data_IF_184628498379
#
_entry.id   IF_184628498379
#
_cell.length_a   1.000
_cell.length_b   1.000
_cell.length_c   1.000
_cell.angle_alpha   90.00
_cell.angle_beta   90.00
_cell.angle_gamma   90.00
#
_symmetry.space_group_name_H-M   'P 1'
#
loop_
_entity.id
_entity.type
_entity.pdbx_description
1 polymer ?
#
# COMPACT_ATOMS: atom_id res chain seq x y z
N UNK A 1 -2.41 -6.09 -20.37
CA UNK A 1 -0.82 -5.98 -20.18
C UNK A 1 0.16 -6.39 -21.56
N UNK A 2 1.24 -5.30 -21.40
CA UNK A 2 2.42 -5.63 -22.48
C UNK A 2 3.24 -6.42 -22.59
N UNK A 3 3.31 -7.01 -21.37
CA UNK A 3 4.20 -8.27 -21.40
C UNK A 3 5.71 -7.86 -20.57
N UNK A 4 5.78 -6.37 -19.94
CA UNK A 4 7.42 -6.17 -19.52
C UNK A 4 7.11 -6.34 -18.45
N UNK A 5 8.39 -7.04 -17.60
CA UNK A 5 8.71 -7.55 -16.62
C UNK A 5 8.97 -5.84 -15.67
N UNK A 6 8.60 -6.10 -14.42
CA UNK A 6 8.07 -4.78 -13.66
C UNK A 6 9.58 -4.05 -13.71
N UNK A 7 10.41 -4.46 -13.43
CA UNK A 7 11.38 -3.55 -13.41
C UNK A 7 11.50 -2.06 -14.37
N UNK A 8 11.65 -3.07 -15.69
CA UNK A 8 11.44 -2.05 -16.88
C UNK A 8 9.85 -1.06 -17.11
N UNK A 9 8.89 -1.42 -16.51
CA UNK A 9 7.65 -0.76 -16.76
C UNK A 9 8.31 0.81 -15.79
N UNK A 10 8.76 0.23 -14.72
CA UNK A 10 9.03 1.20 -13.74
C UNK A 10 10.18 2.02 -13.90
N UNK A 11 11.37 1.64 -14.82
CA UNK A 11 12.20 2.48 -15.46
C UNK A 11 11.66 3.75 -16.17
N UNK A 12 10.23 2.39 -17.39
CA UNK A 12 9.81 3.63 -18.36
C UNK A 12 9.09 4.75 -17.80
N UNK A 13 8.43 4.71 -16.68
CA UNK A 13 7.75 5.31 -16.05
C UNK A 13 8.53 6.30 -15.25
N UNK A 14 9.75 5.96 -14.39
CA UNK A 14 10.34 7.17 -14.23
C UNK A 14 10.88 7.86 -15.14
N UNK A 15 11.67 7.58 -16.45
CA UNK A 15 12.05 8.17 -17.40
C UNK A 15 10.98 8.65 -17.94
N UNK A 16 9.92 8.48 -17.87
CA UNK A 16 8.61 9.68 -19.10
C UNK A 16 8.44 10.61 -17.53
N UNK A 17 8.16 10.27 -16.51
CA UNK A 17 8.01 11.81 -15.34
C UNK A 17 9.17 12.74 -15.32
N UNK A 18 10.13 12.01 -15.37
CA UNK A 18 11.73 13.10 -15.87
C UNK A 18 11.87 13.80 -16.89
N UNK A 19 11.08 13.33 -18.08
CA UNK A 19 11.03 14.31 -19.25
C UNK A 19 9.92 15.04 -19.53
N UNK A 20 8.86 14.47 -18.86
CA UNK A 20 7.77 15.49 -18.78
C UNK A 20 7.47 16.46 -17.21
N UNK A 21 8.28 16.35 -16.37
CA UNK A 21 8.41 17.10 -15.23
C UNK A 21 9.77 17.79 -15.50
N UNK A 22 10.21 19.16 -15.12
CA UNK A 22 11.42 19.90 -15.40
C UNK A 22 12.22 19.75 -13.75
N UNK A 23 12.89 20.35 -13.27
CA UNK A 23 14.09 20.10 -12.24
C UNK A 23 13.00 19.52 -10.92
N UNK A 24 11.99 19.54 -10.40
CA UNK A 24 11.54 18.86 -9.16
C UNK A 24 10.17 18.65 -9.12
N UNK A 25 9.51 17.25 -9.94
CA UNK A 25 8.44 16.81 -9.78
C UNK A 25 9.09 15.59 -8.74
N UNK A 26 9.27 15.45 -7.67
CA UNK A 26 8.98 14.06 -6.42
C UNK A 26 7.29 13.29 -6.62
N UNK A 27 7.44 11.94 -6.92
CA UNK A 27 6.50 11.07 -6.75
C UNK A 27 6.62 10.17 -5.99
N UNK A 28 5.79 9.51 -5.14
CA UNK A 28 5.75 8.83 -4.36
C UNK A 28 4.91 7.10 -5.43
N UNK A 29 5.97 5.87 -5.08
CA UNK A 29 4.99 4.77 -5.70
C UNK A 29 4.91 3.88 -4.85
N UNK A 30 3.80 3.44 -4.44
CA UNK A 30 3.48 1.83 -3.43
C UNK A 30 2.89 0.77 -4.57
N UNK A 31 3.30 -0.03 -4.55
CA UNK A 31 3.00 -1.04 -5.86
C UNK A 31 2.90 -2.36 -4.82
N UNK A 32 2.09 -2.88 -4.90
CA UNK A 32 1.29 -4.51 -4.93
C UNK A 32 1.21 -5.67 -5.59
N UNK A 33 1.99 -6.63 -6.17
CA UNK A 33 1.65 -7.52 -6.93
C UNK A 33 1.44 -8.91 -6.82
N UNK A 34 0.41 -9.71 -6.57
CA UNK A 34 -0.28 -10.45 -5.77
C UNK A 34 -0.36 -11.77 -6.72
N UNK A 35 0.24 -12.92 -6.84
CA UNK A 35 -0.03 -13.91 -7.79
C UNK A 35 -1.43 -14.78 -7.23
N UNK A 36 -2.38 -14.61 -7.77
CA UNK A 36 -3.41 -15.47 -7.55
C UNK A 36 -3.33 -16.84 -7.89
N UNK A 37 -2.60 -17.42 -8.02
CA UNK A 37 -2.10 -19.15 -7.81
C UNK A 37 -1.60 -19.63 -6.56
N UNK A 38 -0.62 -18.71 -5.94
CA UNK A 38 0.20 -19.45 -5.06
C UNK A 38 0.16 -18.43 -3.91
N UNK A 39 -0.78 -17.17 -3.89
CA UNK A 39 -0.80 -15.84 -2.93
C UNK A 39 0.56 -15.46 -2.82
N UNK A 40 1.53 -16.08 -3.37
CA UNK A 40 3.15 -15.01 -3.25
C UNK A 40 2.43 -13.04 -3.24
N UNK A 41 3.21 -12.39 -3.01
CA UNK A 41 2.64 -10.89 -2.85
C UNK A 41 4.34 -10.34 -2.61
N UNK A 42 4.41 -9.79 -3.79
CA UNK A 42 5.79 -8.87 -4.15
C UNK A 42 5.47 -7.36 -4.09
N UNK A 43 6.25 -6.75 -2.82
CA UNK A 43 5.87 -5.07 -2.43
C UNK A 43 6.75 -4.11 -3.27
N UNK A 44 6.72 -3.20 -3.53
CA UNK A 44 7.64 -2.24 -3.96
C UNK A 44 7.43 -0.59 -3.82
N UNK A 45 8.45 -0.14 -3.30
CA UNK A 45 8.15 1.45 -2.47
C UNK A 45 9.20 2.33 -3.29
N UNK A 46 8.41 3.35 -4.15
CA UNK A 46 9.33 4.77 -3.84
C UNK A 46 8.70 5.99 -3.15
N UNK A 47 9.54 6.02 -2.24
CA UNK A 47 9.26 7.41 -1.07
C UNK A 47 7.66 7.27 -0.60
N UNK A 48 6.80 6.30 -0.49
CA UNK A 48 5.95 5.74 0.19
C UNK A 48 6.02 5.57 1.51
N UNK A 49 4.42 5.49 2.60
CA UNK A 49 4.58 5.14 3.55
C UNK A 49 4.64 3.98 3.27
N UNK A 50 4.28 3.23 4.73
CA UNK A 50 4.62 1.79 5.11
C UNK A 50 3.19 1.39 4.96
N UNK A 51 2.82 0.51 4.96
CA UNK A 51 1.83 -0.53 5.01
C UNK A 51 2.00 -1.42 5.68
N UNK A 52 0.66 -2.24 5.91
CA UNK A 52 0.15 -3.09 6.70
C UNK A 52 -0.17 -4.25 5.79
N UNK A 53 0.51 -5.64 6.44
CA UNK A 53 -0.33 -6.83 6.30
C UNK A 53 -0.87 -7.50 7.72
N UNK A 54 -2.05 -7.86 7.35
CA UNK A 54 -2.69 -8.74 8.31
C UNK A 54 -3.23 -10.43 8.37
N UNK A 55 -2.51 -11.20 9.18
CA UNK A 55 -2.36 -12.21 8.91
C UNK A 55 -3.47 -13.48 9.65
N UNK A 56 -3.97 -13.95 9.78
CA UNK A 56 -4.35 -14.97 11.15
C UNK A 56 -4.88 -13.47 11.88
N UNK A 57 -5.19 -12.48 11.95
CA UNK A 57 -5.78 -11.44 12.90
C UNK A 57 -4.57 -10.90 13.13
N UNK A 58 -3.43 -10.95 13.38
CA UNK A 58 -1.98 -9.93 13.52
C UNK A 58 -1.56 -9.16 12.58
N UNK A 59 -1.63 -8.10 12.49
CA UNK A 59 -1.03 -7.46 11.83
C UNK A 59 0.51 -6.91 11.77
N UNK A 60 1.33 -6.76 10.73
CA UNK A 60 2.72 -6.69 10.44
C UNK A 60 2.64 -5.65 9.48
N UNK A 61 4.06 -4.60 9.71
CA UNK A 61 4.15 -3.07 8.95
C UNK A 61 5.01 -3.39 7.87
N UNK A 62 4.74 -3.53 6.82
CA UNK A 62 5.92 -3.32 5.89
C UNK A 62 6.52 -1.95 5.43
N UNK A 63 7.60 -1.49 6.06
CA UNK A 63 8.44 -0.61 6.32
C UNK A 63 10.00 -1.35 5.25
N UNK A 64 9.42 -0.43 4.29
CA UNK A 64 11.00 -0.21 3.08
C UNK A 64 11.15 0.99 2.45
N UNK A 65 12.12 1.64 3.27
CA UNK A 65 12.80 3.24 3.21
C UNK A 65 13.05 3.67 2.14
N UNK A 66 12.79 4.01 1.09
CA UNK A 66 13.17 4.46 -0.36
C UNK A 66 13.09 5.61 -0.76
N UNK A 67 13.39 6.15 -2.18
CA UNK A 67 13.50 7.72 -2.16
C UNK A 67 12.49 7.81 -3.21
N UNK A 68 11.71 8.80 -3.51
CA UNK A 68 10.98 9.05 -4.36
C UNK A 68 11.28 8.83 -5.54
N UNK A 69 10.73 8.74 -6.38
CA UNK A 69 11.05 8.50 -8.10
C UNK A 69 10.94 10.23 -8.64
N UNK A 70 11.68 10.48 -9.74
CA UNK A 70 11.33 11.74 -10.28
C UNK A 70 12.83 12.66 -10.23
N UNK A 71 13.48 12.32 -9.32
CA UNK A 71 14.54 13.30 -8.87
C UNK A 71 16.19 12.91 -9.01
N UNK A 72 16.55 10.92 -8.84
CA UNK A 72 17.21 10.62 -8.97
C UNK A 72 17.29 9.47 -10.29
N UNK A 73 18.34 9.62 -11.02
CA UNK A 73 18.35 8.69 -11.93
C UNK A 73 18.91 7.02 -11.54
N UNK A 74 19.11 6.80 -9.86
CA UNK A 74 19.75 5.64 -9.32
C UNK A 74 18.30 5.47 -8.31
N UNK A 75 17.24 6.38 -8.60
CA UNK A 75 16.17 6.10 -7.35
C UNK A 75 16.05 4.46 -7.85
N UNK A 76 16.32 3.57 -6.82
CA UNK A 76 15.67 1.81 -6.88
C UNK A 76 14.98 2.09 -6.11
N UNK A 77 13.66 0.85 -6.78
CA UNK A 77 12.36 0.54 -5.92
C UNK A 77 13.00 -0.39 -4.32
N UNK A 78 12.52 0.03 -3.64
CA UNK A 78 12.70 -0.30 -2.44
C UNK A 78 11.41 -1.77 -2.67
N UNK A 79 12.51 -3.23 -2.45
CA UNK A 79 11.86 -4.31 -2.78
C UNK A 79 11.22 -5.19 -1.28
N UNK A 80 10.10 -5.85 -1.11
CA UNK A 80 10.01 -7.06 -0.15
C UNK A 80 8.94 -8.22 -1.27
N UNK A 81 8.86 -9.30 -0.25
CA UNK A 81 8.21 -10.46 -0.93
C UNK A 81 7.39 -10.91 0.26
N UNK A 82 6.35 -11.74 0.41
CA UNK A 82 5.84 -12.25 1.39
C UNK A 82 4.75 -13.27 0.90
N UNK A 83 3.94 -14.19 1.35
CA UNK A 83 2.84 -14.77 1.36
C UNK A 83 1.40 -14.43 1.47
N UNK A 84 0.39 -14.43 1.05
CA UNK A 84 -0.93 -14.55 1.28
C UNK A 84 -1.46 -15.65 1.45
N UNK A 85 -2.26 -16.09 2.53
CA UNK A 85 -3.49 -16.70 2.36
C UNK A 85 -5.18 -16.58 2.60
N UNK A 86 -5.77 -17.21 2.23
CA UNK A 86 -7.26 -16.85 2.40
C UNK A 86 -7.43 -15.96 3.50
N UNK A 87 -8.14 -14.59 3.28
CA UNK A 87 -8.47 -14.22 4.27
C UNK A 87 -7.72 -12.96 5.27
N UNK A 88 -6.61 -13.37 4.33
CA UNK A 88 -5.25 -12.29 4.71
C UNK A 88 -5.49 -11.53 3.72
N UNK A 89 -5.50 -9.70 4.58
CA UNK A 89 -5.48 -8.56 3.84
C UNK A 89 -4.01 -7.67 4.10
N UNK A 90 -4.31 -6.76 2.71
CA UNK A 90 -3.04 -5.81 2.81
C UNK A 90 -3.98 -4.55 2.68
N UNK A 91 -3.28 -3.62 3.31
CA UNK A 91 -3.36 -2.20 3.69
C UNK A 91 -2.35 -1.40 3.07
N UNK A 92 -3.07 -0.55 2.33
CA UNK A 92 -1.88 0.57 1.74
C UNK A 92 -2.89 1.44 1.94
N UNK A 93 -1.80 2.85 2.06
CA UNK A 93 -1.82 4.03 2.89
C UNK A 93 -1.36 5.33 1.95
N UNK A 94 -1.85 6.17 1.93
CA UNK A 94 -1.04 7.90 1.43
C UNK A 94 -0.64 8.10 3.09
N UNK A 95 0.70 9.02 3.23
CA UNK A 95 0.87 9.89 3.82
C UNK A 95 -0.22 10.82 4.65
N UNK A 96 -1.19 11.50 4.10
CA UNK A 96 -1.82 11.78 4.62
C UNK A 96 -3.13 10.87 5.79
N UNK A 97 -2.85 10.15 5.87
CA UNK A 97 -4.10 8.90 6.76
C UNK A 97 -2.95 8.30 7.89
N UNK A 98 -1.30 8.78 7.80
CA UNK A 98 -0.64 8.23 9.16
C UNK A 98 -0.08 9.68 9.83
N UNK A 99 -1.08 10.93 9.53
CA UNK A 99 -0.56 12.21 10.13
C UNK A 99 -0.18 11.62 12.10
N UNK A 100 -1.37 10.94 12.40
CA UNK A 100 -1.04 10.22 13.68
C UNK A 100 -0.55 9.52 14.25
N UNK A 101 0.98 8.62 12.81
CA UNK A 101 1.46 7.65 13.21
C UNK A 101 0.89 5.92 12.86
N UNK A 102 1.38 5.10 13.03
CA UNK A 102 0.87 3.73 12.31
C UNK A 102 0.18 2.86 13.19
N UNK A 103 0.45 3.39 15.06
CA UNK A 103 0.21 2.36 15.67
C UNK A 103 -1.37 2.25 15.58
N UNK A 104 -1.97 3.48 15.42
CA UNK A 104 -3.15 3.23 15.75
C UNK A 104 -4.09 2.80 14.36
N UNK A 105 -3.44 2.55 13.69
CA UNK A 105 -3.69 1.53 12.30
C UNK A 105 -3.39 0.31 12.43
N UNK A 106 -2.11 -0.04 12.95
CA UNK A 106 -2.22 -1.20 13.30
C UNK A 106 -3.53 -1.89 14.25
N UNK A 107 -3.54 -1.52 15.25
CA UNK A 107 -4.61 -1.84 16.32
C UNK A 107 -6.08 -1.89 15.97
N UNK A 108 -7.21 -0.79 14.78
CA UNK A 108 -7.51 -1.14 14.23
C UNK A 108 -7.84 -2.19 13.18
N UNK A 109 -6.66 -2.48 12.56
CA UNK A 109 -6.87 -3.64 11.54
C UNK A 109 -6.68 -5.19 12.49
N UNK A 110 -6.09 -4.88 13.68
CA UNK A 110 -6.09 -5.96 14.53
C UNK A 110 -7.08 -6.73 14.87
N UNK A 111 -8.02 -5.35 15.37
CA UNK A 111 -9.56 -5.77 16.08
C UNK A 111 -10.62 -5.71 15.31
N UNK A 112 -10.28 -5.06 13.53
CA UNK A 112 -11.24 -5.27 12.81
C UNK A 112 -12.23 -6.86 13.01
N UNK A 113 -13.18 -7.06 12.86
CA UNK A 113 -13.95 -8.63 12.90
C UNK A 113 -14.51 -8.51 12.06
N UNK A 114 -14.74 -7.81 10.53
CA UNK A 114 -15.66 -8.15 9.38
C UNK A 114 -14.95 -8.94 8.66
N UNK A 115 -15.51 -8.83 7.63
CA UNK A 115 -14.87 -9.89 6.07
C UNK A 115 -14.82 -9.10 5.09
N UNK A 116 -15.33 -7.65 4.64
CA UNK A 116 -15.78 -6.73 3.84
C UNK A 116 -14.61 -5.64 4.02
N UNK A 117 -13.48 -5.66 3.15
CA UNK A 117 -12.27 -4.76 3.34
C UNK A 117 -12.83 -3.24 2.71
N UNK A 118 -13.81 -2.83 1.97
CA UNK A 118 -14.30 -1.89 2.59
C UNK A 118 -14.53 -1.07 3.31
N UNK A 119 -15.56 -2.15 4.54
CA UNK A 119 -15.70 -1.51 5.86
C UNK A 119 -14.59 -1.17 6.90
N UNK A 120 -13.43 -1.87 6.43
CA UNK A 120 -12.07 -1.33 7.61
C UNK A 120 -11.13 -0.34 6.29
N UNK A 121 -11.78 -0.06 5.38
CA UNK A 121 -10.91 1.33 4.54
C UNK A 121 -12.01 2.14 5.30
N UNK A 122 -13.13 2.52 5.15
CA UNK A 122 -13.85 3.63 5.18
C UNK A 122 -13.82 3.72 6.82
N UNK A 123 -13.67 2.94 7.97
CA UNK A 123 -13.12 3.29 9.35
C UNK A 123 -11.59 3.77 9.48
N UNK A 124 -10.75 3.15 8.65
CA UNK A 124 -9.28 4.03 8.89
C UNK A 124 -9.57 5.48 8.20
N UNK A 125 -9.85 5.40 7.25
CA UNK A 125 -10.28 6.84 6.64
C UNK A 125 -11.06 7.66 7.41
N UNK A 126 -12.40 7.33 8.23
CA UNK A 126 -12.65 8.23 9.01
C UNK A 126 -11.82 8.60 10.61
N UNK A 127 -11.28 7.34 11.33
CA UNK A 127 -10.37 7.50 12.17
C UNK A 127 -9.52 8.56 11.62
N UNK A 128 -8.62 8.57 10.63
CA UNK A 128 -7.45 9.34 10.53
C UNK A 128 -7.71 10.88 10.43
N UNK A 129 -9.15 11.42 9.43
CA UNK A 129 -9.95 12.51 9.74
C UNK A 129 -10.04 13.12 11.36
N UNK A 130 -10.71 11.72 11.95
CA UNK A 130 -10.57 12.42 13.43
C UNK A 130 -9.83 12.72 14.78
N UNK A 131 -8.77 11.76 14.41
CA UNK A 131 -7.37 11.99 14.67
C UNK A 131 -6.02 13.02 14.52
N UNK A 132 -6.43 13.58 13.54
CA UNK A 132 -5.72 14.78 12.55
C UNK A 132 -5.71 16.06 13.62
N UNK A 133 -4.69 16.46 14.02
CA UNK A 133 -4.56 17.53 15.23
C UNK A 133 -3.56 18.82 14.77
N UNK A 134 -3.00 18.58 13.20
CA UNK A 134 -2.01 19.28 12.51
C UNK A 134 -2.15 20.17 12.07
N UNK A 135 -3.36 20.42 11.59
CA UNK A 135 -3.61 21.88 10.79
C UNK A 135 -3.75 22.05 9.49
N UNK A 136 -3.10 20.94 8.64
CA UNK A 136 -3.00 20.53 7.58
C UNK A 136 -4.19 19.66 6.79
N UNK A 137 -4.54 20.36 5.84
CA UNK A 137 -5.63 19.29 5.22
C UNK A 137 -4.64 18.61 3.88
N UNK A 138 -4.21 17.27 4.26
CA UNK A 138 -3.80 16.38 3.47
C UNK A 138 -4.80 15.23 2.69
N UNK A 139 -4.38 14.28 1.54
CA UNK A 139 -4.99 13.96 0.97
C UNK A 139 -4.93 12.46 1.70
N UNK A 140 -6.13 12.05 1.98
CA UNK A 140 -6.03 10.59 2.93
C UNK A 140 -6.66 9.50 1.32
N UNK A 141 -6.18 8.36 1.37
CA UNK A 141 -6.01 7.36 0.83
C UNK A 141 -6.21 5.82 1.30
N UNK A 142 -6.63 5.15 1.17
CA UNK A 142 -6.38 3.94 2.00
C UNK A 142 -7.00 3.05 0.98
N UNK A 143 -6.08 2.06 1.00
CA UNK A 143 -6.84 0.45 -0.26
C UNK A 143 -6.33 -0.67 0.84
N UNK A 144 -7.39 -1.20 0.99
CA UNK A 144 -7.86 -2.63 1.92
C UNK A 144 -8.05 -3.57 0.33
N UNK A 145 -7.00 -4.70 0.46
CA UNK A 145 -6.92 -5.70 -0.21
C UNK A 145 -7.42 -7.35 0.73
N UNK A 146 -8.27 -8.06 0.47
CA UNK A 146 -8.21 -9.28 0.90
C UNK A 146 -8.08 -10.70 -0.11
N UNK A 147 -6.96 -11.19 -0.14
CA UNK A 147 -6.77 -12.70 -1.10
C UNK A 147 -8.19 -13.59 0.04
N UNK A 148 -8.63 -14.37 -1.07
CA UNK A 148 -10.08 -15.08 -0.81
C UNK A 148 -9.81 -16.28 -2.00
N UNK A 149 -10.20 -17.50 -1.23
CA UNK A 149 -10.45 -18.64 -2.55
C UNK A 149 -11.43 -18.37 -3.44
N UNK A 150 -11.23 -18.70 -4.74
CA UNK A 150 -12.45 -18.43 -5.91
C UNK A 150 -12.56 -19.89 -5.12
N UNK A 151 -14.27 -19.45 -5.38
CA UNK A 151 -15.62 -20.82 -4.71
C UNK A 151 -16.26 -20.45 -3.85
N UNK A 152 -15.44 -19.79 -2.62
CA UNK A 152 -16.83 -19.52 -1.62
C UNK A 152 -17.65 -18.41 -1.99
N UNK A 153 -18.65 -19.51 -2.74
CA UNK A 153 -20.17 -18.32 -2.83
C UNK A 153 -20.57 -17.64 -1.10
N UNK A 154 -21.16 -16.93 -0.84
CA UNK A 154 -22.19 -16.16 0.00
C UNK A 154 -22.56 -17.18 0.36
N UNK A 155 -21.83 -17.26 1.80
CA UNK A 155 -22.34 -17.65 3.21
C UNK A 155 -21.64 -17.00 3.98
N UNK A 156 -22.24 -15.72 4.10
CA UNK A 156 -22.76 -14.82 5.34
C UNK A 156 -23.16 -13.61 4.80
#
# INVERSE_FOLDING_TARGET
EAGIGFDAAVKIVNSALIVKCGDESLSTMDIAAVDLFNGSAEFMKAGAPAGIIRKGGRASVIDMPSLPIGILNDAGLAKSSDSLSDGDMLIMLSDGALSSGIDWVIEETENFKGNIPQELAETIVSQAIALRSDGHDDDITVVVTMLCKYGKSDDM
#
